data_IF_685631796488
#
_entry.id   IF_685631796488
#
_cell.length_a   1.000
_cell.length_b   1.000
_cell.length_c   1.000
_cell.angle_alpha   90.00
_cell.angle_beta   90.00
_cell.angle_gamma   90.00
#
_symmetry.space_group_name_H-M   'P 1'
#
loop_
_entity.id
_entity.type
_entity.pdbx_description
1 polymer ?
#
# COMPACT_ATOMS: atom_id res chain seq x y z
N UNK A 1 13.29 6.54 -0.59
CA UNK A 1 12.39 5.37 0.03
C UNK A 1 12.81 4.46 0.96
N UNK A 2 12.21 4.17 2.20
CA UNK A 2 12.38 3.93 3.53
C UNK A 2 11.71 2.53 3.57
N UNK A 3 12.17 1.25 3.65
CA UNK A 3 11.59 -0.13 3.60
C UNK A 3 10.69 -0.17 4.69
N UNK A 4 9.90 -0.81 4.86
CA UNK A 4 8.52 -0.67 5.79
C UNK A 4 7.63 0.82 6.52
N UNK A 5 8.15 1.96 5.53
CA UNK A 5 7.22 2.81 5.69
C UNK A 5 6.60 2.90 4.41
N UNK A 6 5.08 3.31 4.91
CA UNK A 6 3.62 3.16 4.10
C UNK A 6 3.94 4.21 3.04
N UNK A 7 3.76 4.15 1.97
CA UNK A 7 3.88 4.95 0.80
C UNK A 7 2.08 5.80 1.11
N UNK A 8 1.30 4.81 1.25
CA UNK A 8 0.34 5.83 1.26
C UNK A 8 -0.21 6.38 2.41
N UNK A 9 0.88 6.53 3.82
CA UNK A 9 0.76 6.60 5.48
C UNK A 9 1.25 7.88 4.66
N UNK A 10 2.83 7.92 4.28
CA UNK A 10 3.38 9.12 4.15
C UNK A 10 2.54 10.48 3.59
N UNK A 11 2.12 10.05 2.34
CA UNK A 11 1.34 10.83 1.39
C UNK A 11 0.36 11.70 2.26
N UNK A 12 -0.65 10.34 2.60
CA UNK A 12 -1.42 10.95 3.49
C UNK A 12 -1.26 12.27 4.95
N UNK A 13 -0.51 11.44 5.04
CA UNK A 13 0.18 12.40 6.39
C UNK A 13 0.60 13.78 5.63
N UNK A 14 1.46 14.26 4.79
CA UNK A 14 2.06 14.77 4.49
C UNK A 14 0.45 15.97 3.51
N UNK A 15 -0.72 15.39 3.07
CA UNK A 15 -1.54 15.88 2.64
C UNK A 15 -2.26 16.29 3.85
N UNK A 16 -2.70 15.64 4.42
CA UNK A 16 -2.80 16.03 5.63
C UNK A 16 -2.40 17.45 6.81
N UNK A 17 -1.13 17.70 6.67
CA UNK A 17 -0.30 18.52 6.72
C UNK A 17 -0.32 19.82 5.85
N UNK A 18 -0.09 19.57 4.62
CA UNK A 18 -1.08 20.48 3.83
C UNK A 18 -2.74 21.17 3.73
N UNK A 19 -3.08 20.88 4.87
CA UNK A 19 -4.70 21.09 5.39
C UNK A 19 -5.72 20.18 4.78
N UNK A 20 -5.34 19.36 3.80
CA UNK A 20 -6.64 18.81 3.07
C UNK A 20 -7.33 17.68 3.90
N UNK A 21 -8.86 17.65 3.92
CA UNK A 21 -9.60 16.84 4.80
C UNK A 21 -9.16 15.39 4.52
N UNK A 22 -9.32 14.55 5.36
CA UNK A 22 -8.74 12.97 5.35
C UNK A 22 -9.41 11.76 4.03
N UNK A 23 -10.74 12.17 3.24
CA UNK A 23 -10.97 11.64 2.57
C UNK A 23 -9.92 12.07 1.49
N UNK A 24 -9.92 13.43 1.16
CA UNK A 24 -9.43 13.66 -0.04
C UNK A 24 -7.55 13.90 0.09
N UNK A 25 -6.94 13.66 0.72
CA UNK A 25 -5.61 13.25 1.36
C UNK A 25 -5.77 11.50 0.79
N UNK A 26 -6.61 10.76 1.58
CA UNK A 26 -6.66 9.53 0.83
C UNK A 26 -6.78 8.86 -0.94
N UNK A 27 -7.76 10.09 -1.48
CA UNK A 27 -7.61 10.35 -2.62
C UNK A 27 -6.86 10.58 -3.32
N UNK A 28 -5.70 11.78 -3.11
CA UNK A 28 -4.38 11.75 -3.86
C UNK A 28 -3.82 10.83 -3.51
N UNK A 29 -3.43 10.25 -2.49
CA UNK A 29 -2.32 9.04 -1.97
C UNK A 29 -2.38 8.22 -3.19
N UNK A 30 -4.46 7.54 -3.06
CA UNK A 30 -4.45 6.46 -4.12
C UNK A 30 -3.97 7.10 -5.64
N UNK A 31 -4.26 8.53 -6.03
CA UNK A 31 -4.04 8.22 -7.65
C UNK A 31 -2.55 8.25 -7.66
N UNK A 32 -1.35 9.33 -6.87
CA UNK A 32 -0.21 9.30 -6.68
C UNK A 32 0.54 7.92 -6.76
N UNK A 33 -0.02 6.81 -6.24
CA UNK A 33 -0.08 5.01 -6.38
C UNK A 33 0.28 4.48 -8.02
N UNK A 34 -1.01 4.77 -8.20
CA UNK A 34 -0.79 4.93 -9.77
C UNK A 34 0.40 5.25 -10.76
N UNK A 35 0.83 5.87 -11.07
CA UNK A 35 2.41 6.29 -11.45
C UNK A 35 3.21 5.04 -10.79
N UNK A 36 3.21 5.62 -9.75
CA UNK A 36 4.52 5.31 -8.91
C UNK A 36 4.97 3.83 -8.77
N UNK A 37 3.39 3.09 -8.46
CA UNK A 37 3.71 1.88 -8.92
C UNK A 37 3.65 1.35 -9.91
N UNK A 38 2.87 1.53 -11.23
CA UNK A 38 3.07 1.43 -12.55
C UNK A 38 4.38 1.31 -12.57
N UNK A 39 5.30 2.74 -12.76
CA UNK A 39 6.74 2.79 -12.75
C UNK A 39 7.59 1.75 -11.67
N UNK A 40 7.12 1.89 -10.58
CA UNK A 40 7.90 0.03 -10.16
C UNK A 40 8.29 -0.54 -10.54
N UNK A 41 6.83 -1.43 -10.71
CA UNK A 41 6.51 -2.48 -11.80
C UNK A 41 7.17 -2.34 -13.10
N UNK A 42 7.00 -1.73 -13.72
CA UNK A 42 7.96 -1.58 -15.06
C UNK A 42 8.98 -1.22 -15.27
N UNK A 43 9.72 -1.02 -14.12
CA UNK A 43 10.92 -1.17 -13.52
C UNK A 43 11.64 -2.52 -13.50
N UNK A 44 10.93 -3.34 -12.65
CA UNK A 44 10.90 -4.13 -12.13
C UNK A 44 10.97 -5.36 -13.10
N UNK A 45 10.34 -5.71 -13.98
CA UNK A 45 10.28 -6.41 -15.13
C UNK A 45 11.59 -6.91 -15.50
N UNK A 46 12.76 -6.09 -15.87
CA UNK A 46 14.26 -6.19 -16.19
C UNK A 46 14.82 -7.87 -15.65
N UNK A 47 14.23 -7.28 -13.78
CA UNK A 47 14.78 -8.08 -12.94
C UNK A 47 14.16 -10.01 -13.22
N UNK A 48 12.96 -9.73 -13.56
CA UNK A 48 11.98 -11.00 -13.83
C UNK A 48 12.64 -11.45 -15.30
N UNK A 49 12.79 -10.83 -16.50
CA UNK A 49 13.29 -11.20 -17.71
C UNK A 49 14.71 -12.10 -17.32
N UNK A 50 15.58 -11.69 -16.44
CA UNK A 50 16.73 -12.11 -15.92
C UNK A 50 16.78 -13.55 -14.99
N UNK A 51 15.33 -14.09 -14.80
CA UNK A 51 15.26 -15.44 -14.09
C UNK A 51 14.70 -16.10 -15.16
N UNK A 52 14.71 -17.28 -15.08
CA UNK A 52 13.37 -18.37 -15.74
C UNK A 52 12.03 -18.32 -15.38
N UNK A 53 11.29 -17.80 -15.78
CA UNK A 53 9.88 -17.04 -15.99
C UNK A 53 9.21 -18.62 -15.56
N UNK A 54 8.44 -18.78 -14.32
CA UNK A 54 7.65 -19.70 -14.50
C UNK A 54 6.41 -19.38 -13.84
N UNK A 55 5.96 -18.86 -15.16
CA UNK A 55 4.43 -18.19 -15.05
C UNK A 55 3.10 -19.74 -14.66
N UNK A 56 3.59 -19.76 -13.51
CA UNK A 56 2.50 -20.98 -13.40
C UNK A 56 1.15 -20.53 -12.92
N UNK A 57 -0.29 -21.24 -13.04
CA UNK A 57 -1.46 -20.47 -12.38
C UNK A 57 -1.35 -20.38 -10.76
N UNK A 58 -0.30 -20.27 -9.96
CA UNK A 58 -0.52 -19.73 -8.88
C UNK A 58 -0.61 -18.30 -8.94
N UNK A 59 0.68 -17.50 -9.78
CA UNK A 59 0.54 -16.61 -10.07
C UNK A 59 -0.51 -15.69 -10.70
N UNK A 60 -1.05 -16.43 -11.62
CA UNK A 60 -2.51 -15.96 -12.07
C UNK A 60 -3.54 -15.96 -10.84
N UNK A 61 -3.30 -16.69 -10.47
CA UNK A 61 -4.50 -16.44 -9.27
C UNK A 61 -4.35 -15.58 -8.13
N UNK A 62 -2.29 -15.24 -7.95
CA UNK A 62 -2.09 -14.00 -7.23
C UNK A 62 -2.52 -12.87 -7.33
N UNK A 63 -2.40 -12.87 -9.05
CA UNK A 63 -2.56 -11.41 -9.43
C UNK A 63 -4.61 -11.23 -9.89
N UNK A 64 -5.16 -12.02 -10.00
CA UNK A 64 -6.41 -11.89 -9.58
C UNK A 64 -7.27 -11.79 -8.36
N UNK A 65 -6.50 -12.45 -7.63
CA UNK A 65 -6.59 -12.14 -6.01
C UNK A 65 -6.23 -10.89 -5.45
N UNK A 66 -5.01 -10.57 -5.91
CA UNK A 66 -4.63 -8.80 -5.21
C UNK A 66 -5.01 -7.72 -5.87
N UNK A 67 -5.64 -7.87 -7.50
CA UNK A 67 -6.72 -7.40 -7.91
C UNK A 67 -7.96 -7.03 -6.90
N UNK A 68 -9.10 -8.14 -7.14
CA UNK A 68 -9.87 -7.86 -6.07
C UNK A 68 -9.96 -7.77 -4.64
N UNK A 69 -8.95 -8.19 -3.87
CA UNK A 69 -8.77 -7.79 -2.58
C UNK A 69 -8.56 -6.06 -2.60
N UNK A 70 -7.25 -5.68 -3.24
CA UNK A 70 -6.93 -4.31 -3.27
C UNK A 70 -8.13 -3.28 -3.60
N UNK A 71 -9.11 -3.66 -4.76
CA UNK A 71 -10.40 -3.12 -5.24
C UNK A 71 -11.03 -2.78 -4.08
N UNK A 72 -11.48 -4.40 -3.51
CA UNK A 72 -12.36 -4.06 -1.77
C UNK A 72 -11.75 -3.38 -0.81
N UNK A 73 -10.41 -3.86 -0.71
CA UNK A 73 -9.83 -2.39 -0.08
C UNK A 73 -9.83 -0.94 0.10
N UNK A 74 -9.80 -0.48 -1.10
CA UNK A 74 -9.55 0.82 -1.40
C UNK A 74 -11.07 1.66 -1.44
N UNK A 75 -12.26 0.42 -1.60
CA UNK A 75 -13.37 1.18 -1.31
C UNK A 75 -14.33 1.30 -0.15
N UNK A 76 -13.82 -0.14 0.81
CA UNK A 76 -14.31 -0.28 2.40
C UNK A 76 -13.01 1.47 2.78
N UNK A 77 -11.50 1.25 2.17
CA UNK A 77 -11.14 2.37 3.15
C UNK A 77 -11.45 3.56 3.24
N UNK A 78 -12.20 3.87 1.86
CA UNK A 78 -13.08 5.22 1.76
C UNK A 78 -13.81 5.14 2.77
N UNK A 79 -14.80 4.26 2.89
CA UNK A 79 -16.21 4.39 3.72
C UNK A 79 -15.42 4.55 5.07
N UNK A 80 -14.70 3.82 5.52
CA UNK A 80 -14.38 3.53 7.25
C UNK A 80 -13.29 5.22 7.23
N UNK A 81 -12.57 5.49 6.29
CA UNK A 81 -11.71 6.74 6.84
C UNK A 81 -12.86 8.29 6.49
N UNK A 82 -13.93 8.20 5.85
CA UNK A 82 -14.90 9.26 6.23
C UNK A 82 -15.48 9.32 7.38
N UNK A 83 -15.53 8.13 8.41
CA UNK A 83 -16.53 8.05 9.87
C UNK A 83 -15.29 7.78 10.90
N UNK A 84 -13.97 7.50 10.71
CA UNK A 84 -13.11 7.08 11.52
C UNK A 84 -11.51 7.75 11.01
N UNK A 85 -11.06 7.78 12.33
CA UNK A 85 -9.72 8.73 12.56
C UNK A 85 -8.47 7.19 11.69
N UNK A 86 -7.50 7.31 11.49
CA UNK A 86 -6.28 6.80 11.24
C UNK A 86 -5.69 6.10 12.28
N UNK A 87 -6.08 6.42 13.83
CA UNK A 87 -5.04 5.46 14.89
C UNK A 87 -5.13 4.40 15.04
N UNK A 88 -6.05 3.82 14.25
CA UNK A 88 -6.33 2.14 14.19
C UNK A 88 -5.00 2.04 13.93
N UNK A 89 -4.91 2.32 12.52
CA UNK A 89 -3.90 1.84 11.50
C UNK A 89 -2.62 2.25 11.84
N UNK A 90 -2.61 3.18 13.18
CA UNK A 90 -1.01 3.91 13.90
C UNK A 90 -0.82 2.67 15.15
N UNK A 91 -1.70 2.17 15.59
CA UNK A 91 -1.52 1.24 16.73
C UNK A 91 -1.36 0.20 15.71
N UNK A 92 -1.94 -0.38 15.39
CA UNK A 92 -1.42 -1.81 14.29
C UNK A 92 -0.58 -1.35 13.96
N UNK A 93 0.18 -1.13 13.31
CA UNK A 93 1.89 -0.45 12.42
C UNK A 93 2.75 -0.57 13.65
N UNK A 94 2.37 0.60 15.07
CA UNK A 94 3.35 -0.04 16.32
C UNK A 94 3.54 -1.53 16.81
N UNK A 95 2.13 -2.16 16.88
CA UNK A 95 2.21 -3.42 17.47
C UNK A 95 3.09 -4.05 16.59
N UNK A 96 3.03 -4.28 15.10
CA UNK A 96 3.86 -4.97 14.34
C UNK A 96 4.95 -4.85 14.64
N UNK A 97 5.48 -3.29 14.37
CA UNK A 97 6.98 -3.11 14.33
C UNK A 97 7.58 -3.75 15.63
N UNK A 98 7.04 -3.89 17.29
CA UNK A 98 7.23 -4.71 17.90
C UNK A 98 7.52 -6.13 18.20
N UNK A 99 6.48 -6.56 17.08
CA UNK A 99 6.49 -8.15 17.19
C UNK A 99 7.64 -8.37 16.01
N UNK A 100 8.03 -7.81 14.83
CA UNK A 100 8.92 -7.67 14.20
C UNK A 100 10.37 -7.67 14.68
N UNK A 101 10.62 -6.54 15.64
CA UNK A 101 11.47 -6.64 16.33
C UNK A 101 12.16 -7.46 17.47
N UNK A 102 11.24 -7.94 18.37
CA UNK A 102 11.15 -9.32 19.12
C UNK A 102 11.36 -10.38 18.28
N UNK A 103 10.86 -11.02 17.19
CA UNK A 103 11.45 -11.87 16.20
C UNK A 103 12.41 -12.05 15.72
N UNK A 104 13.49 -10.59 15.50
CA UNK A 104 14.54 -10.54 14.96
C UNK A 104 15.85 -10.32 15.67
N UNK A 105 15.44 -10.07 16.55
CA UNK A 105 16.33 -9.92 18.00
C UNK A 105 15.68 -10.63 19.30
#
# INVERSE_FOLDING_TARGET
LVPGVSRAGITITAARILKFNRLDSSKISFLLSIPALSGASFLGLKDVLNQPLDLNYLVLIAIISSFIFSFLTVKFFLIYINKFSMNAFVIYRVVIALILFSLIY
#
